data_IF_444285534647
#
_entry.id   IF_444285534647
#
_cell.length_a   1.000
_cell.length_b   1.000
_cell.length_c   1.000
_cell.angle_alpha   90.00
_cell.angle_beta   90.00
_cell.angle_gamma   90.00
#
_symmetry.space_group_name_H-M   'P 1'
#
loop_
_entity.id
_entity.type
_entity.pdbx_description
1 polymer ?
#
# COMPACT_ATOMS: atom_id res chain seq x y z
N UNK A 1 18.29 26.74 -3.76
CA UNK A 1 18.57 25.59 -3.48
C UNK A 1 17.80 24.64 -5.12
N UNK A 2 18.81 24.30 -5.99
CA UNK A 2 18.58 23.54 -7.68
C UNK A 2 17.28 22.56 -7.81
N UNK A 3 16.30 23.26 -8.14
CA UNK A 3 15.00 22.39 -8.17
C UNK A 3 15.38 21.10 -8.90
N UNK A 4 16.16 21.64 -10.31
CA UNK A 4 16.46 20.30 -11.44
C UNK A 4 17.23 19.09 -10.13
N UNK A 5 17.98 19.81 -9.47
CA UNK A 5 18.91 18.71 -9.14
C UNK A 5 17.99 17.61 -7.90
N UNK A 6 17.25 18.18 -6.81
CA UNK A 6 15.95 17.48 -6.66
C UNK A 6 15.00 16.67 -7.09
N UNK A 7 14.74 16.91 -8.40
CA UNK A 7 13.72 16.76 -9.44
C UNK A 7 14.49 15.32 -9.60
N UNK A 8 16.00 15.27 -10.29
CA UNK A 8 16.69 14.36 -10.36
C UNK A 8 16.79 12.99 -9.20
N UNK A 9 17.10 13.68 -7.86
CA UNK A 9 16.76 12.72 -7.05
C UNK A 9 15.66 11.81 -7.08
N UNK A 10 14.61 12.35 -6.86
CA UNK A 10 13.56 11.73 -7.04
C UNK A 10 13.00 11.17 -7.96
N UNK A 11 13.73 11.66 -8.59
CA UNK A 11 13.41 10.21 -10.09
C UNK A 11 14.30 9.12 -9.99
N UNK A 12 15.48 9.39 -9.45
CA UNK A 12 16.36 8.85 -9.50
C UNK A 12 16.29 7.27 -8.34
N UNK A 13 15.30 7.95 -7.11
CA UNK A 13 15.14 7.17 -5.68
C UNK A 13 13.88 6.40 -6.07
N UNK A 14 13.06 6.98 -7.11
CA UNK A 14 11.69 6.35 -7.39
C UNK A 14 12.16 4.94 -8.40
N UNK A 15 13.19 5.33 -9.08
CA UNK A 15 13.60 4.40 -10.24
C UNK A 15 14.40 3.48 -9.51
N UNK A 16 15.34 3.49 -8.69
CA UNK A 16 15.88 2.53 -8.06
C UNK A 16 14.78 1.68 -6.77
N UNK A 17 13.46 2.33 -6.56
CA UNK A 17 12.40 1.34 -5.57
C UNK A 17 11.74 0.59 -6.56
N UNK A 18 11.54 1.03 -7.94
CA UNK A 18 10.68 0.38 -8.88
C UNK A 18 11.46 -1.03 -9.19
N UNK A 19 12.87 -0.56 -9.62
CA UNK A 19 13.95 -2.15 -10.13
C UNK A 19 14.19 -3.21 -8.81
N UNK A 20 13.46 -2.75 -7.80
CA UNK A 20 14.39 -3.77 -6.08
C UNK A 20 12.74 -3.86 -6.46
N UNK A 21 11.57 -3.68 -6.88
CA UNK A 21 10.51 -4.00 -6.59
C UNK A 21 10.52 -5.22 -7.47
N UNK A 22 10.36 -5.03 -8.78
CA UNK A 22 10.03 -5.91 -10.17
C UNK A 22 11.45 -6.75 -10.36
N UNK A 23 12.29 -6.74 -9.50
CA UNK A 23 13.47 -7.95 -9.12
C UNK A 23 12.55 -9.20 -8.52
N UNK A 24 11.60 -8.89 -7.86
CA UNK A 24 11.00 -10.27 -7.13
C UNK A 24 9.78 -10.33 -7.57
N UNK A 25 9.56 -11.08 -8.39
CA UNK A 25 8.19 -11.09 -9.41
C UNK A 25 6.90 -11.92 -8.41
N UNK A 26 7.53 -12.58 -7.40
CA UNK A 26 6.37 -12.68 -6.27
C UNK A 26 5.98 -11.79 -5.84
N UNK A 27 6.56 -10.49 -4.93
CA UNK A 27 5.74 -9.30 -4.83
C UNK A 27 4.77 -9.03 -6.03
N UNK A 28 4.76 -8.87 -7.53
CA UNK A 28 3.90 -8.48 -7.91
C UNK A 28 2.68 -9.15 -7.94
N UNK A 29 3.01 -10.87 -8.42
CA UNK A 29 1.64 -11.26 -8.26
C UNK A 29 1.12 -11.70 -6.76
N UNK A 30 1.27 -11.59 -5.28
CA UNK A 30 1.14 -11.29 -4.08
C UNK A 30 0.52 -10.05 -4.26
N UNK A 31 0.43 -8.65 -4.65
CA UNK A 31 -0.14 -7.55 -4.84
C UNK A 31 -1.63 -8.17 -5.55
N UNK A 32 -2.00 -8.80 -6.49
CA UNK A 32 -3.10 -9.30 -6.78
C UNK A 32 -3.90 -10.23 -5.82
N UNK A 33 -3.20 -10.99 -5.23
CA UNK A 33 -3.66 -12.09 -4.19
C UNK A 33 -4.05 -11.55 -2.62
N UNK A 34 -3.42 -10.61 -2.77
CA UNK A 34 -3.31 -9.66 -1.27
C UNK A 34 -4.53 -9.41 -0.67
N UNK A 35 -5.46 -8.61 -1.65
CA UNK A 35 -6.85 -8.46 -1.23
C UNK A 35 -7.94 -9.44 -1.36
N UNK A 36 -7.61 -10.43 -2.09
CA UNK A 36 -8.49 -11.52 -1.96
C UNK A 36 -8.07 -12.38 -0.64
N UNK A 37 -6.64 -12.88 -0.19
CA UNK A 37 -6.40 -13.42 1.13
C UNK A 37 -7.00 -12.45 2.12
N UNK A 38 -7.43 -11.06 2.17
CA UNK A 38 -7.53 -10.36 3.57
C UNK A 38 -9.03 -10.05 3.28
N UNK A 39 -9.86 -10.29 2.36
CA UNK A 39 -10.95 -10.44 2.18
C UNK A 39 -12.33 -11.63 2.49
N UNK A 40 -11.29 -12.57 1.66
CA UNK A 40 -11.56 -13.36 2.17
C UNK A 40 -12.45 -14.32 3.38
N UNK A 41 -12.02 -13.98 4.77
CA UNK A 41 -12.04 -14.30 6.25
C UNK A 41 -13.16 -13.51 6.55
N UNK A 42 -13.55 -11.86 6.20
CA UNK A 42 -14.63 -11.01 6.33
C UNK A 42 -15.83 -11.58 5.34
N UNK A 43 -15.24 -12.25 4.39
CA UNK A 43 -16.27 -12.97 3.61
C UNK A 43 -17.26 -14.13 3.60
N UNK A 44 -16.59 -14.99 4.10
CA UNK A 44 -16.85 -16.08 4.68
C UNK A 44 -17.67 -15.93 6.73
N UNK A 45 -16.98 -15.07 7.08
CA UNK A 45 -17.94 -14.22 8.17
C UNK A 45 -19.07 -13.26 7.88
N UNK A 46 -19.03 -13.03 6.74
CA UNK A 46 -21.07 -12.40 6.37
C UNK A 46 -21.68 -13.61 5.67
N UNK A 47 -21.45 -14.64 5.34
CA UNK A 47 -21.67 -15.88 4.36
C UNK A 47 -22.19 -16.71 6.39
N UNK A 48 -21.67 -16.49 7.34
CA UNK A 48 -22.03 -17.48 8.65
C UNK A 48 -23.13 -17.13 9.46
N UNK A 49 -23.08 -15.17 9.20
CA UNK A 49 -24.46 -14.53 9.47
C UNK A 49 -25.44 -14.26 8.97
N UNK A 50 -25.08 -14.85 7.21
CA UNK A 50 -26.39 -14.58 6.66
C UNK A 50 -27.34 -15.82 6.50
N UNK A 51 -28.29 -15.48 7.02
CA UNK A 51 -29.72 -16.57 6.71
C UNK A 51 -30.41 -17.11 5.40
N UNK A 52 -30.63 -17.83 5.20
CA UNK A 52 -31.62 -18.05 3.55
C UNK A 52 -30.86 -17.13 2.66
N UNK A 53 -29.31 -17.02 2.55
CA UNK A 53 -28.55 -16.43 1.58
C UNK A 53 -28.77 -14.67 1.77
N UNK A 54 -29.41 -14.05 2.80
CA UNK A 54 -29.71 -12.72 3.10
C UNK A 54 -28.73 -12.70 4.50
N UNK A 55 -27.85 -11.26 4.05
CA UNK A 55 -27.30 -11.09 5.46
C UNK A 55 -28.59 -9.85 6.25
N UNK A 56 -29.95 -10.87 6.96
CA UNK A 56 -30.75 -10.13 7.43
C UNK A 56 -30.59 -8.94 8.25
N UNK A 57 -29.62 -9.13 9.27
CA UNK A 57 -28.69 -8.24 10.56
C UNK A 57 -28.19 -7.37 9.70
N UNK A 58 -27.29 -7.50 8.14
CA UNK A 58 -26.59 -6.21 7.68
C UNK A 58 -27.40 -5.16 7.05
N UNK A 59 -28.19 -6.04 6.62
CA UNK A 59 -29.89 -5.24 6.04
C UNK A 59 -30.46 -4.26 6.42
N UNK A 60 -30.64 -4.88 7.95
CA UNK A 60 -31.49 -3.66 8.74
C UNK A 60 -30.75 -2.65 9.23
N UNK A 61 -29.28 -2.71 9.32
CA UNK A 61 -28.29 -1.34 9.73
C UNK A 61 -28.16 -0.23 8.52
N UNK A 62 -27.59 -1.38 7.36
CA UNK A 62 -27.53 -0.72 6.19
C UNK A 62 -28.24 0.08 5.46
N UNK A 63 -29.51 -0.49 5.25
CA UNK A 63 -30.43 -0.65 3.87
C UNK A 63 -30.30 -1.26 3.73
N UNK A 64 -29.09 -1.37 2.75
CA UNK A 64 -28.53 -2.45 1.86
C UNK A 64 -28.74 -3.62 1.74
N UNK A 65 -28.55 -4.61 1.16
CA UNK A 65 -28.64 -6.09 0.93
C UNK A 65 -27.01 -6.62 0.10
N UNK A 66 -26.18 -5.81 -0.46
CA UNK A 66 -24.94 -5.36 -0.77
C UNK A 66 -23.67 -5.69 -0.06
N UNK A 67 -23.65 -7.03 0.68
CA UNK A 67 -22.47 -6.98 1.58
C UNK A 67 -21.20 -6.94 1.22
N UNK A 68 -21.10 -7.55 -0.33
CA UNK A 68 -19.69 -7.36 -0.85
C UNK A 68 -19.53 -5.86 -1.18
N UNK A 69 -20.25 -5.73 -2.07
CA UNK A 69 -19.75 -4.02 -2.31
C UNK A 69 -19.31 -3.44 -1.21
N UNK A 70 -19.89 -3.34 -0.02
CA UNK A 70 -19.43 -2.66 1.23
C UNK A 70 -18.51 -2.74 1.40
N UNK A 71 -18.08 -4.84 1.34
CA UNK A 71 -16.80 -4.99 1.83
C UNK A 71 -15.30 -4.71 1.27
N UNK A 72 -15.72 -4.81 -0.35
CA UNK A 72 -14.79 -4.13 -1.23
C UNK A 72 -14.45 -2.39 -0.87
N UNK A 73 -15.05 -1.99 -0.60
CA UNK A 73 -14.99 -0.49 -0.90
C UNK A 73 -14.51 -0.11 0.69
N UNK A 74 -14.91 -0.75 1.34
CA UNK A 74 -14.34 -0.55 2.92
C UNK A 74 -13.16 -0.54 2.87
N UNK A 75 -12.66 -2.20 1.76
CA UNK A 75 -11.21 -2.34 2.23
C UNK A 75 -10.49 -1.94 1.02
N UNK A 76 -10.94 -1.02 -0.02
CA UNK A 76 -10.30 0.17 -0.92
C UNK A 76 -9.85 1.33 0.37
N UNK A 77 -10.94 1.84 1.05
CA UNK A 77 -10.50 2.59 1.68
C UNK A 77 -9.61 2.28 2.80
N UNK A 78 -9.57 1.20 3.74
CA UNK A 78 -8.38 1.08 4.52
C UNK A 78 -7.12 0.64 4.05
N UNK A 79 -7.23 0.06 2.88
CA UNK A 79 -6.06 -0.13 1.85
C UNK A 79 -5.25 1.09 1.64
N UNK A 80 -6.02 1.86 1.17
CA UNK A 80 -5.21 3.55 0.85
C UNK A 80 -4.31 4.12 2.04
N UNK A 81 -5.35 3.90 3.45
CA UNK A 81 -5.18 4.42 4.66
C UNK A 81 -4.01 3.52 5.23
N UNK A 82 -3.85 2.28 5.17
CA UNK A 82 -2.40 1.78 5.37
C UNK A 82 -1.50 2.21 4.87
N UNK A 83 -1.55 2.04 3.49
CA UNK A 83 -0.52 2.78 2.48
C UNK A 83 0.35 3.79 3.11
N UNK A 84 -0.63 4.55 3.26
CA UNK A 84 -0.58 5.63 3.50
C UNK A 84 0.36 5.89 4.92
N UNK A 85 -0.03 5.52 6.35
CA UNK A 85 0.57 5.57 7.35
C UNK A 85 1.91 4.46 6.90
N UNK A 86 1.95 3.66 6.25
CA UNK A 86 2.98 2.45 6.42
C UNK A 86 4.36 2.51 5.47
N UNK A 87 3.47 3.63 4.04
CA UNK A 87 5.09 3.40 3.06
C UNK A 87 6.06 4.13 3.34
N UNK A 88 5.61 5.32 4.41
CA UNK A 88 7.11 6.12 4.82
C UNK A 88 8.11 5.25 5.97
N UNK A 89 6.88 4.82 6.66
CA UNK A 89 7.98 3.88 7.79
C UNK A 89 8.51 2.83 7.41
N UNK A 90 7.98 2.40 6.05
CA UNK A 90 8.50 1.12 6.15
C UNK A 90 9.90 1.55 4.79
N UNK A 91 9.85 2.42 4.15
CA UNK A 91 10.90 3.06 3.56
C UNK A 91 11.96 3.50 4.24
N UNK A 92 12.06 4.21 5.32
CA UNK A 92 13.03 4.37 6.03
C UNK A 92 13.54 2.92 6.78
N UNK A 93 12.69 2.13 7.17
CA UNK A 93 13.33 0.46 7.49
C UNK A 93 14.11 -0.16 6.22
N UNK A 94 13.70 0.00 5.33
CA UNK A 94 13.85 -0.69 4.27
C UNK A 94 15.94 -0.18 3.77
N UNK A 95 15.81 1.56 3.68
CA UNK A 95 17.27 1.66 4.08
C UNK A 95 18.25 1.51 5.00
N UNK A 96 17.73 1.79 6.21
CA UNK A 96 18.45 0.89 7.18
C UNK A 96 18.94 -0.97 6.87
N UNK A 97 17.41 -1.39 6.86
CA UNK A 97 18.15 -3.23 6.63
C UNK A 97 18.78 -2.96 5.42
N UNK A 98 18.76 -2.27 4.43
CA UNK A 98 20.14 -1.96 3.29
C UNK A 98 21.16 -2.15 3.33
N UNK A 99 21.85 -1.43 4.45
CA UNK A 99 23.10 -0.20 5.03
C UNK A 99 22.68 1.05 4.09
N UNK A 100 22.01 1.17 3.42
CA UNK A 100 22.41 2.27 2.53
C UNK A 100 21.53 4.19 2.80
N UNK A 101 20.98 3.88 4.38
CA UNK A 101 19.89 5.16 4.76
C UNK A 101 21.56 6.38 5.21
N UNK A 102 22.52 5.86 5.38
CA UNK A 102 23.63 6.74 6.34
C UNK A 102 24.14 7.66 5.08
N UNK A 103 24.49 6.50 3.99
CA UNK A 103 25.02 7.10 3.23
C UNK A 103 24.25 8.42 2.33
N UNK A 104 22.76 7.71 2.04
CA UNK A 104 21.87 8.59 0.97
C UNK A 104 21.65 9.81 1.97
N UNK A 105 21.30 9.82 3.37
CA UNK A 105 21.26 10.79 4.11
C UNK A 105 22.14 11.98 4.42
N UNK A 106 23.85 11.30 3.97
CA UNK A 106 25.23 12.52 4.02
C UNK A 106 24.98 13.03 2.16
N UNK A 107 24.41 12.90 1.50
CA UNK A 107 24.14 13.20 0.43
C UNK A 107 23.72 14.63 0.49
N UNK A 108 24.28 15.35 -0.51
CA UNK A 108 23.76 17.10 -0.91
C UNK A 108 22.32 17.07 -1.28
N UNK A 109 21.63 16.65 -0.78
CA UNK A 109 20.19 16.34 -1.40
C UNK A 109 18.64 16.54 -0.62
N UNK A 110 17.67 16.47 -0.99
CA UNK A 110 16.81 16.94 0.30
C UNK A 110 16.33 15.98 0.36
N UNK A 111 16.46 15.09 1.83
CA UNK A 111 15.41 14.09 2.80
C UNK A 111 14.13 14.07 2.04
N UNK A 112 13.36 14.95 2.13
CA UNK A 112 11.86 14.87 2.76
C UNK A 112 11.44 14.75 0.95
N UNK A 113 12.77 15.02 0.04
CA UNK A 113 11.81 14.43 -1.48
C UNK A 113 12.39 13.34 -2.15
N UNK A 114 13.23 12.34 -1.19
CA UNK A 114 13.96 11.24 -1.56
C UNK A 114 12.66 10.17 -0.54
N UNK A 115 12.35 10.46 0.75
CA UNK A 115 11.11 10.12 1.15
C UNK A 115 9.63 10.21 0.61
N UNK A 116 9.75 11.18 0.11
CA UNK A 116 8.47 11.20 -0.85
C UNK A 116 8.59 10.47 -1.95
N UNK A 117 9.40 10.49 -2.45
CA UNK A 117 9.60 9.70 -3.87
C UNK A 117 9.45 8.24 -3.63
N UNK A 118 9.96 7.73 -2.93
CA UNK A 118 10.21 6.19 -2.34
C UNK A 118 8.55 5.86 -1.99
N UNK A 119 7.88 6.94 -0.96
CA UNK A 119 6.08 6.48 -0.59
C UNK A 119 5.41 6.71 -2.03
N UNK A 120 5.52 7.72 -2.75
CA UNK A 120 4.83 7.59 -3.84
C UNK A 120 5.03 6.22 -4.62
N UNK A 121 6.34 5.84 -4.97
CA UNK A 121 6.56 4.59 -5.47
C UNK A 121 6.07 2.83 -4.63
N UNK A 122 6.15 3.05 -3.61
CA UNK A 122 4.99 2.19 -2.50
C UNK A 122 3.47 2.38 -2.65
N UNK A 123 3.16 3.69 -2.91
CA UNK A 123 1.37 3.71 -2.94
C UNK A 123 0.70 3.28 -4.45
N UNK A 124 2.28 3.66 -5.89
CA UNK A 124 1.81 2.91 -7.15
C UNK A 124 1.89 1.04 -6.87
N UNK A 125 2.80 0.91 -6.41
CA UNK A 125 2.96 -0.62 -6.12
C UNK A 125 2.33 -2.05 -4.85
N UNK A 126 1.38 -1.14 -4.25
CA UNK A 126 0.94 -1.37 -3.40
C UNK A 126 -1.02 -1.25 -3.53
#
# INVERSE_FOLDING_TARGET
MNLKRNLLAGRAAFKISMKMYFRYPLNFILTFFDPVIWLTPFYFMGKSFSSSGTAAGFRSYTGNSDYIGFLVIGYMVTSYINTAFWSLGFSLKNEMMQGVLESNWSAPVNRINLLISKGLFQFVAT
#
